data_IF_302830960971
#
_entry.id   IF_302830960971
#
_cell.length_a   1.000
_cell.length_b   1.000
_cell.length_c   1.000
_cell.angle_alpha   90.00
_cell.angle_beta   90.00
_cell.angle_gamma   90.00
#
_symmetry.space_group_name_H-M   'P 1'
#
loop_
_entity.id
_entity.type
_entity.pdbx_description
1 polymer ?
#
# COMPACT_ATOMS: atom_id res chain seq x y z
N UNK A 1 24.95 16.62 7.26
CA UNK A 1 24.10 15.73 6.00
C UNK A 1 23.00 16.00 6.14
N UNK A 2 22.05 16.15 5.43
CA UNK A 2 20.26 15.48 5.40
C UNK A 2 20.07 14.19 5.77
N UNK A 3 19.23 14.12 6.80
CA UNK A 3 18.66 12.51 7.22
C UNK A 3 18.07 12.61 6.00
N UNK A 4 17.86 11.41 5.60
CA UNK A 4 17.13 10.29 4.73
C UNK A 4 16.18 10.19 5.43
N UNK A 5 14.87 9.80 4.44
CA UNK A 5 13.61 8.96 4.94
C UNK A 5 13.77 7.39 6.01
N UNK A 6 14.88 6.90 5.30
CA UNK A 6 15.28 5.95 6.17
C UNK A 6 15.76 5.86 7.55
N UNK A 7 16.76 6.93 7.07
CA UNK A 7 17.47 7.56 9.12
C UNK A 7 16.34 8.10 9.60
N UNK A 8 15.32 8.85 9.54
CA UNK A 8 14.05 9.37 10.22
C UNK A 8 13.40 7.88 10.58
N UNK A 9 12.70 6.87 9.82
CA UNK A 9 12.17 5.93 10.27
C UNK A 9 13.26 5.08 10.89
N UNK A 10 14.52 5.18 10.89
CA UNK A 10 14.97 3.75 11.39
C UNK A 10 15.10 4.61 13.21
N UNK A 11 15.20 6.42 13.33
CA UNK A 11 15.38 6.68 14.76
C UNK A 11 14.35 6.79 15.21
N UNK A 12 13.09 7.00 14.48
CA UNK A 12 11.56 7.11 15.58
C UNK A 12 11.03 5.62 15.65
N UNK A 13 11.68 4.33 15.37
CA UNK A 13 11.42 3.23 15.91
C UNK A 13 12.03 2.55 16.52
N UNK A 14 13.33 3.23 16.69
CA UNK A 14 14.76 2.75 17.55
C UNK A 14 14.86 1.47 17.40
N UNK A 15 14.87 1.26 18.77
CA UNK A 15 15.08 -0.52 19.03
C UNK A 15 13.72 -1.62 18.40
N UNK A 16 12.54 -0.76 18.72
CA UNK A 16 10.99 -1.43 18.38
C UNK A 16 11.08 -2.81 16.72
N UNK A 17 10.25 -3.52 17.08
CA UNK A 17 9.94 -4.49 16.01
C UNK A 17 8.87 -5.05 15.82
N UNK A 18 8.27 -4.61 14.95
CA UNK A 18 6.84 -5.03 14.50
C UNK A 18 6.36 -6.26 14.05
N UNK A 19 5.38 -7.16 14.30
CA UNK A 19 4.68 -8.14 13.96
C UNK A 19 3.59 -7.96 12.71
N UNK A 20 3.52 -6.94 12.81
CA UNK A 20 2.57 -6.14 11.98
C UNK A 20 2.55 -4.74 11.37
N UNK A 21 2.94 -4.82 9.72
CA UNK A 21 2.84 -3.65 8.88
C UNK A 21 1.46 -2.81 8.47
N UNK A 22 1.62 -2.00 8.12
CA UNK A 22 0.42 -1.12 7.45
C UNK A 22 0.76 -0.46 6.98
N UNK A 23 0.97 -0.07 5.55
CA UNK A 23 1.73 0.98 4.83
C UNK A 23 1.00 1.47 3.94
N UNK A 24 0.93 2.63 3.67
CA UNK A 24 0.44 3.51 2.36
C UNK A 24 1.51 4.08 1.69
N UNK A 25 2.51 3.74 1.15
CA UNK A 25 3.45 4.53 0.67
C UNK A 25 3.29 5.60 -0.42
N UNK A 26 3.62 6.56 -0.58
CA UNK A 26 3.18 8.09 -1.28
C UNK A 26 3.78 7.76 -2.86
N UNK A 27 3.23 6.93 -3.72
CA UNK A 27 2.92 6.07 -5.02
C UNK A 27 3.09 7.44 -6.11
N UNK A 28 4.57 6.45 -6.64
CA UNK A 28 4.15 8.27 -7.96
C UNK A 28 4.03 7.13 -9.25
N UNK A 29 3.07 7.96 -9.86
CA UNK A 29 2.37 7.37 -11.16
C UNK A 29 3.64 7.63 -12.50
N UNK A 30 3.79 7.15 -13.01
CA UNK A 30 4.59 7.59 -14.94
C UNK A 30 4.22 8.08 -15.62
N UNK A 31 2.49 8.15 -15.50
CA UNK A 31 1.85 9.16 -16.69
C UNK A 31 1.32 10.39 -16.12
N UNK A 32 1.91 11.06 -16.53
CA UNK A 32 1.40 12.37 -15.98
C UNK A 32 0.31 13.59 -16.52
N UNK A 33 -0.05 12.58 -17.77
CA UNK A 33 -1.41 13.17 -18.71
C UNK A 33 -2.77 13.31 -17.79
N UNK A 34 -3.49 14.00 -18.00
CA UNK A 34 -5.08 14.18 -17.50
C UNK A 34 -5.36 14.90 -16.29
N UNK A 35 -6.06 14.55 -15.97
CA UNK A 35 -6.57 15.30 -14.34
C UNK A 35 -5.32 15.33 -13.35
N UNK A 36 -4.86 14.25 -13.35
CA UNK A 36 -3.70 14.08 -12.40
C UNK A 36 -2.39 14.91 -13.17
N UNK A 37 -2.32 15.40 -14.16
CA UNK A 37 -1.20 16.30 -14.11
C UNK A 37 -0.60 17.34 -13.50
N UNK A 38 0.47 17.61 -13.36
CA UNK A 38 0.84 18.61 -12.52
C UNK A 38 0.63 20.47 -12.44
N UNK A 39 -0.25 20.64 -13.38
CA UNK A 39 -0.87 21.74 -13.60
C UNK A 39 -2.57 21.86 -13.22
N UNK A 40 -3.17 20.90 -12.19
CA UNK A 40 -4.40 20.68 -11.93
C UNK A 40 -4.08 21.31 -10.66
N UNK A 41 -3.70 22.37 -10.56
CA UNK A 41 -3.82 23.55 -9.00
C UNK A 41 -4.85 22.84 -8.06
N UNK A 42 -5.56 21.79 -8.02
CA UNK A 42 -7.02 21.88 -6.85
C UNK A 42 -6.72 20.42 -5.79
N UNK A 43 -5.57 19.82 -5.81
CA UNK A 43 -5.04 19.15 -4.92
C UNK A 43 -3.85 19.39 -4.15
N UNK A 44 -3.54 19.81 -2.80
CA UNK A 44 -2.50 19.83 -2.26
C UNK A 44 -1.80 18.63 -1.92
N UNK A 45 -0.91 17.82 -3.45
CA UNK A 45 -0.70 17.09 -3.34
C UNK A 45 0.45 16.92 -2.63
N UNK A 46 0.51 16.05 -1.64
CA UNK A 46 1.66 15.29 -0.62
C UNK A 46 2.89 14.95 -1.71
N UNK A 47 3.91 14.87 -1.23
CA UNK A 47 5.48 14.43 -1.98
C UNK A 47 5.61 12.92 -2.03
N UNK A 48 5.35 12.92 -3.26
CA UNK A 48 5.48 11.16 -3.94
C UNK A 48 6.67 10.82 -3.65
N UNK A 49 7.21 9.67 -3.67
CA UNK A 49 8.83 8.86 -3.65
C UNK A 49 8.63 7.88 -5.04
N UNK A 50 10.10 8.05 -5.50
CA UNK A 50 9.79 6.75 -6.84
C UNK A 50 10.14 5.63 -6.19
N UNK A 51 9.84 4.94 -7.35
CA UNK A 51 9.76 3.22 -6.83
C UNK A 51 10.72 2.62 -6.22
N UNK A 52 11.96 3.13 -6.58
CA UNK A 52 13.17 2.67 -5.77
C UNK A 52 13.52 2.97 -4.47
N UNK A 53 12.87 4.57 -4.01
CA UNK A 53 13.15 5.18 -2.91
C UNK A 53 12.33 4.74 -1.79
N UNK A 54 11.13 3.85 -2.60
CA UNK A 54 10.14 3.12 -1.38
C UNK A 54 10.79 1.78 -0.92
N UNK A 55 11.38 1.41 -2.56
CA UNK A 55 12.00 -0.26 -2.32
C UNK A 55 12.81 -0.03 -1.01
N UNK A 56 13.50 0.93 -0.89
CA UNK A 56 15.01 0.93 -0.57
C UNK A 56 15.03 1.68 1.32
N UNK A 57 13.31 1.31 2.08
CA UNK A 57 12.97 2.20 3.07
C UNK A 57 13.15 0.19 3.76
N UNK A 58 13.78 0.33 5.22
CA UNK A 58 14.57 -0.38 5.62
C UNK A 58 13.34 -1.43 6.44
N UNK A 59 12.15 -1.36 5.99
CA UNK A 59 10.81 -2.56 6.37
C UNK A 59 11.42 -3.53 6.86
N UNK A 60 11.89 -4.51 6.12
CA UNK A 60 12.60 -5.55 6.77
C UNK A 60 13.24 -6.00 7.56
N UNK A 61 13.65 -4.45 7.62
CA UNK A 61 15.04 -4.60 9.28
C UNK A 61 14.04 -4.47 10.48
N UNK A 62 13.07 -3.72 10.71
CA UNK A 62 12.08 -3.33 11.53
C UNK A 62 11.23 -4.28 12.02
N UNK A 63 11.26 -5.02 11.90
CA UNK A 63 10.06 -6.40 11.50
C UNK A 63 10.86 -7.32 12.60
N UNK A 64 9.71 -8.36 13.44
CA UNK A 64 10.14 -9.43 13.67
C UNK A 64 10.20 -10.79 12.74
N UNK A 65 10.74 -11.41 13.27
CA UNK A 65 11.02 -12.86 12.64
C UNK A 65 9.54 -13.65 11.84
N UNK A 66 8.50 -13.31 12.74
CA UNK A 66 7.44 -13.72 11.48
C UNK A 66 6.26 -12.50 11.89
N UNK A 67 5.87 -12.39 10.90
CA UNK A 67 5.37 -10.50 10.44
C UNK A 67 4.41 -10.57 9.44
N UNK A 68 3.52 -9.73 9.24
CA UNK A 68 2.42 -9.64 8.31
C UNK A 68 2.85 -8.18 7.72
N UNK A 69 2.96 -7.79 6.23
CA UNK A 69 2.29 -6.69 5.51
C UNK A 69 1.50 -6.71 4.96
N UNK A 70 0.72 -5.32 5.22
CA UNK A 70 -1.03 -4.62 4.34
C UNK A 70 -0.02 -3.52 4.01
N UNK A 71 -0.22 -3.74 2.40
CA UNK A 71 0.99 -2.95 1.30
C UNK A 71 -0.36 -2.45 0.66
N UNK A 72 -0.78 -0.93 0.74
CA UNK A 72 -1.85 -0.41 0.29
C UNK A 72 -1.45 0.10 -1.27
N UNK A 73 -1.86 -0.53 -2.53
CA UNK A 73 -0.97 -0.10 -3.85
C UNK A 73 -2.76 0.00 -4.71
N UNK A 74 -2.12 1.28 -5.77
CA UNK A 74 -3.45 1.87 -6.60
C UNK A 74 -3.38 0.58 -7.44
N UNK A 75 -4.39 0.39 -8.29
CA UNK A 75 -4.47 -0.48 -9.10
C UNK A 75 -3.43 -0.59 -10.15
N UNK A 76 -3.27 0.43 -10.73
CA UNK A 76 -2.23 0.41 -12.18
C UNK A 76 -0.98 0.07 -11.21
N UNK A 77 -0.41 -0.03 -10.23
CA UNK A 77 0.70 0.06 -9.78
C UNK A 77 1.06 -1.43 -8.78
N UNK A 78 0.35 -2.18 -9.43
CA UNK A 78 -0.06 -3.52 -8.87
C UNK A 78 1.74 -4.46 -9.06
N UNK A 79 2.07 -4.27 -10.04
CA UNK A 79 3.75 -4.91 -10.01
C UNK A 79 4.42 -4.11 -9.18
N UNK A 80 4.92 -3.08 -9.12
CA UNK A 80 5.21 -2.36 -8.51
C UNK A 80 5.30 -2.77 -7.24
N UNK A 81 3.86 -2.82 -6.43
CA UNK A 81 3.54 -2.89 -5.29
C UNK A 81 3.78 -4.14 -4.68
N UNK A 82 4.33 -6.01 -5.74
CA UNK A 82 5.06 -6.75 -5.55
C UNK A 82 6.17 -6.56 -5.45
N UNK A 83 6.91 -6.14 -6.33
CA UNK A 83 8.27 -5.95 -6.11
C UNK A 83 8.85 -5.07 -5.04
N UNK A 84 7.99 -4.16 -4.02
CA UNK A 84 8.19 -3.60 -3.19
C UNK A 84 8.05 -4.40 -1.72
N UNK A 85 7.43 -5.54 -1.64
CA UNK A 85 7.16 -6.90 -1.29
C UNK A 85 8.23 -7.46 -0.72
N UNK A 86 8.73 -7.86 -2.15
CA UNK A 86 9.90 -8.25 -2.16
C UNK A 86 11.36 -8.21 -1.51
N UNK A 87 11.07 -6.47 -1.58
CA UNK A 87 12.69 -5.57 -1.40
C UNK A 87 12.60 -5.48 0.09
N UNK A 88 11.64 -5.78 0.50
CA UNK A 88 11.17 -5.90 2.17
C UNK A 88 11.33 -7.21 2.33
N UNK A 89 11.35 -7.68 1.59
CA UNK A 89 11.60 -9.71 2.28
C UNK A 89 10.39 -10.40 2.72
N UNK A 90 9.09 -9.56 1.76
CA UNK A 90 7.81 -10.21 2.33
C UNK A 90 7.38 -11.07 0.88
N UNK A 91 6.97 -12.14 1.33
CA UNK A 91 5.94 -13.14 0.55
C UNK A 91 4.49 -12.66 -0.17
N UNK A 92 4.36 -12.39 -1.09
CA UNK A 92 2.77 -12.32 -1.21
C UNK A 92 1.72 -13.48 -1.20
N UNK A 93 0.79 -13.63 -0.47
CA UNK A 93 -0.33 -14.53 -0.30
C UNK A 93 -1.40 -14.27 -1.15
N UNK A 94 -2.29 -13.01 -0.61
CA UNK A 94 -3.42 -12.68 -0.73
C UNK A 94 -3.83 -11.22 -1.43
N UNK A 95 -4.89 -10.93 -1.32
CA UNK A 95 -5.10 -9.30 -1.48
C UNK A 95 -5.90 -8.85 -0.78
N UNK A 96 -6.72 -7.86 -0.25
CA UNK A 96 -7.55 -7.38 0.09
C UNK A 96 -8.67 -5.80 -0.89
N UNK A 97 -9.77 -6.54 -1.09
CA UNK A 97 -9.99 -5.31 -2.10
C UNK A 97 -11.06 -4.19 -1.13
N UNK A 98 -10.53 -2.89 -1.32
CA UNK A 98 -11.44 -1.51 -1.19
C UNK A 98 -12.70 -1.08 -1.75
N UNK A 99 -13.88 -1.52 -1.71
CA UNK A 99 -15.17 -1.61 -3.00
C UNK A 99 -15.43 -0.55 -2.35
N UNK A 100 -15.74 0.47 -3.34
CA UNK A 100 -16.16 1.84 -2.54
C UNK A 100 -17.70 2.18 -2.98
N UNK A 101 -18.77 2.07 -2.25
CA UNK A 101 -20.13 2.13 -2.71
C UNK A 101 -20.86 3.18 -2.46
N UNK A 102 -21.91 3.68 -2.58
CA UNK A 102 -22.73 4.88 -2.50
C UNK A 102 -23.77 4.27 -1.41
N UNK A 103 -24.70 5.18 -1.20
CA UNK A 103 -25.59 4.79 -0.13
C UNK A 103 -27.02 3.83 -0.67
N UNK A 104 -26.73 3.38 -1.66
CA UNK A 104 -27.54 2.11 -2.60
C UNK A 104 -27.02 0.95 -2.84
N UNK A 105 -25.74 1.00 -1.89
CA UNK A 105 -24.64 -0.04 -2.19
C UNK A 105 -24.33 -0.55 -3.49
N UNK A 106 -24.63 0.16 -4.64
CA UNK A 106 -24.15 0.36 -5.88
C UNK A 106 -22.74 1.02 -5.81
N UNK A 107 -21.75 1.14 -7.07
CA UNK A 107 -20.22 1.12 -7.22
C UNK A 107 -20.50 2.83 -6.98
N UNK A 108 -19.42 3.50 -6.47
CA UNK A 108 -19.48 4.74 -6.11
C UNK A 108 -19.46 5.92 -7.44
N UNK A 109 -18.91 5.09 -8.74
CA UNK A 109 -18.91 5.31 -10.11
C UNK A 109 -18.09 6.63 -10.67
N UNK A 110 -17.32 7.62 -9.52
CA UNK A 110 -16.92 8.83 -9.36
C UNK A 110 -15.07 8.77 -9.78
N UNK A 111 -15.38 7.46 -9.32
CA UNK A 111 -13.44 6.93 -9.53
C UNK A 111 -13.07 7.28 -10.83
N UNK A 112 -11.72 7.97 -11.07
CA UNK A 112 -10.70 8.18 -11.95
C UNK A 112 -10.34 7.07 -12.98
N UNK A 113 -10.10 6.83 -13.54
CA UNK A 113 -8.93 6.23 -14.67
C UNK A 113 -9.08 5.93 -15.40
N UNK A 114 -8.09 5.21 -16.50
CA UNK A 114 -7.86 5.89 -18.42
C UNK A 114 -8.54 4.68 -19.13
N UNK A 115 -8.52 3.31 -17.94
CA UNK A 115 -9.23 2.04 -18.70
C UNK A 115 -10.40 1.74 -18.04
N UNK A 116 -10.53 1.91 -17.16
CA UNK A 116 -12.04 1.66 -16.18
C UNK A 116 -12.18 2.53 -15.23
N UNK A 117 -13.01 2.57 -14.42
CA UNK A 117 -13.79 3.68 -13.07
C UNK A 117 -13.18 2.75 -12.15
N UNK A 118 -12.03 3.48 -11.38
CA UNK A 118 -11.46 2.79 -10.29
C UNK A 118 -12.61 3.07 -9.41
N UNK A 119 -13.22 1.91 -8.99
CA UNK A 119 -14.71 1.72 -7.31
C UNK A 119 -14.01 0.93 -7.35
N UNK A 120 -12.25 0.73 -6.81
CA UNK A 120 -11.77 -0.42 -6.20
C UNK A 120 -10.34 0.13 -5.68
N UNK A 121 -10.02 -0.47 -4.44
CA UNK A 121 -8.57 0.02 -4.35
C UNK A 121 -7.89 -1.32 -3.41
N UNK A 122 -6.72 -1.66 -4.04
CA UNK A 122 -5.95 -2.85 -3.38
C UNK A 122 -5.36 -2.34 -1.91
N UNK A 123 -5.14 -3.51 -0.72
CA UNK A 123 -3.97 -3.95 -0.28
C UNK A 123 -3.82 -5.38 -0.46
N UNK A 124 -2.27 -5.15 -0.47
CA UNK A 124 -1.09 -6.86 -0.69
C UNK A 124 -1.32 -7.18 0.39
N UNK A 125 -1.26 -8.42 0.46
CA UNK A 125 -1.15 -8.95 1.87
C UNK A 125 0.02 -9.75 1.68
N UNK A 126 1.07 -9.56 2.56
CA UNK A 126 2.00 -10.59 2.60
C UNK A 126 2.85 -11.05 3.87
N UNK A 127 3.53 -12.26 4.12
CA UNK A 127 4.31 -12.61 4.85
C UNK A 127 5.85 -12.75 5.01
N UNK A 128 6.15 -12.35 6.48
CA UNK A 128 7.36 -12.57 6.73
C UNK A 128 7.69 -13.26 7.15
N UNK A 129 9.41 -14.93 7.31
CA UNK A 129 9.05 -15.76 8.09
C UNK A 129 8.14 -16.95 8.36
N UNK A 130 8.55 -18.13 9.03
CA UNK A 130 7.65 -19.39 9.31
C UNK A 130 6.58 -18.83 10.02
N UNK A 131 5.41 -19.81 9.60
CA UNK A 131 4.44 -19.86 10.37
C UNK A 131 3.24 -18.59 10.78
N UNK A 132 3.65 -17.55 9.71
CA UNK A 132 2.70 -16.27 9.37
C UNK A 132 1.08 -16.65 9.04
N UNK A 133 0.77 -17.25 9.53
CA UNK A 133 -0.89 -17.34 9.32
C UNK A 133 -1.82 -16.27 10.01
N UNK A 134 -2.61 -16.02 9.36
CA UNK A 134 -3.66 -14.94 10.20
C UNK A 134 -3.83 -15.93 11.01
N UNK A 135 -4.72 -15.30 12.10
CA UNK A 135 -5.51 -15.73 13.37
C UNK A 135 -7.23 -16.03 12.70
N UNK A 136 -7.92 -16.56 13.45
CA UNK A 136 -9.39 -17.24 13.11
C UNK A 136 -10.15 -16.02 12.39
N UNK A 137 -10.11 -15.27 12.94
CA UNK A 137 -11.15 -13.98 12.69
C UNK A 137 -10.52 -13.36 10.96
N UNK A 138 -9.21 -13.41 10.90
CA UNK A 138 -9.08 -12.87 9.52
C UNK A 138 -9.02 -14.24 8.76
N UNK A 139 -9.45 -15.26 8.75
CA UNK A 139 -9.33 -16.53 8.19
C UNK A 139 -10.84 -16.91 7.85
N UNK A 140 -11.80 -15.97 8.50
CA UNK A 140 -13.10 -15.88 8.56
C UNK A 140 -13.69 -14.66 7.91
N UNK A 141 -12.72 -13.50 7.44
CA UNK A 141 -13.07 -12.47 6.75
C UNK A 141 -13.22 -12.79 5.05
N UNK A 142 -14.00 -11.67 4.85
CA UNK A 142 -14.29 -12.20 3.65
C UNK A 142 -13.01 -11.01 2.83
N UNK A 143 -12.13 -11.38 1.53
CA UNK A 143 -11.28 -10.65 1.23
C UNK A 143 -12.19 -9.18 -0.01
N UNK A 144 -12.99 -8.85 0.52
CA UNK A 144 -13.89 -7.33 0.01
C UNK A 144 -13.94 -6.62 1.53
N UNK A 145 -13.78 -5.39 1.58
CA UNK A 145 -14.56 -4.61 2.24
C UNK A 145 -14.95 -3.06 1.33
N UNK A 146 -16.71 -3.47 1.55
CA UNK A 146 -17.33 -2.52 0.66
C UNK A 146 -17.81 -1.53 1.97
N UNK A 147 -17.14 -0.41 1.75
CA UNK A 147 -17.88 1.15 2.40
C UNK A 147 -17.56 2.20 1.77
N UNK A 148 -18.47 3.24 2.27
CA UNK A 148 -18.49 4.63 1.40
C UNK A 148 -17.59 5.59 1.76
N UNK A 149 -17.21 6.10 0.62
CA UNK A 149 -15.86 6.97 0.24
C UNK A 149 -16.37 8.31 0.90
#
# INVERSE_FOLDING_TARGET
MSSTVSDELLTRVGKSRFSTVLVDPPWQFQNRTGKMAPEHRRLSRYETMKLQDIKDLPVGTIVESTAHLYLWVPNALLREGLDVMEAWGFTYKTNLIWYKIRKDGGPDRRGVGSYFRNVTEMLLFGVHGKNARTLQAGRSQENLIATRK
#
